data_IF_978602763960
#
_entry.id   IF_978602763960
#
_cell.length_a   1.000
_cell.length_b   1.000
_cell.length_c   1.000
_cell.angle_alpha   90.00
_cell.angle_beta   90.00
_cell.angle_gamma   90.00
#
_symmetry.space_group_name_H-M   'P 1'
#
loop_
_entity.id
_entity.type
_entity.pdbx_description
1 polymer ?
#
# COMPACT_ATOMS: atom_id res chain seq x y z
N UNK A 1 0.15 6.96 27.20
CA UNK A 1 0.42 5.66 25.98
C UNK A 1 0.39 7.41 24.99
N UNK A 2 1.33 6.70 24.10
CA UNK A 2 1.62 7.75 22.72
C UNK A 2 1.36 6.50 21.78
N UNK A 3 1.33 7.77 20.36
CA UNK A 3 1.47 7.11 19.04
C UNK A 3 0.40 6.53 19.06
N UNK A 4 0.46 5.35 18.09
CA UNK A 4 -0.36 4.48 18.40
C UNK A 4 -1.35 3.44 19.18
N UNK A 5 -0.46 2.89 20.32
CA UNK A 5 -1.03 2.63 21.47
C UNK A 5 -2.26 3.36 22.03
N UNK A 6 -1.76 4.98 21.87
CA UNK A 6 -2.79 5.98 22.77
C UNK A 6 -3.98 6.11 21.68
N UNK A 7 -3.93 5.75 20.34
CA UNK A 7 -5.11 5.65 19.28
C UNK A 7 -6.03 4.03 19.64
N UNK A 8 -5.32 3.23 19.71
CA UNK A 8 -5.95 2.03 20.17
C UNK A 8 -6.63 2.02 21.45
N UNK A 9 -6.28 2.61 22.40
CA UNK A 9 -6.62 2.94 23.58
C UNK A 9 -8.47 3.62 23.22
N UNK A 10 -8.83 4.64 22.26
CA UNK A 10 -9.93 5.01 21.81
C UNK A 10 -10.71 4.41 21.08
N UNK A 11 -10.03 3.67 20.37
CA UNK A 11 -10.57 2.65 19.14
C UNK A 11 -11.52 1.40 19.45
N UNK A 12 -13.19 1.51 19.48
CA UNK A 12 -13.86 -0.15 20.22
C UNK A 12 -13.47 -0.39 19.45
N UNK A 13 -12.86 -0.55 18.52
CA UNK A 13 -13.11 -2.12 17.43
C UNK A 13 -11.82 -3.23 17.87
N UNK A 14 -11.80 -4.28 17.63
CA UNK A 14 -10.75 -5.41 17.94
C UNK A 14 -9.22 -4.81 16.76
N UNK A 15 -7.73 -4.50 17.00
CA UNK A 15 -7.32 -4.20 16.27
C UNK A 15 -5.93 -5.21 16.12
N UNK A 16 -5.29 -5.33 14.97
CA UNK A 16 -3.95 -5.74 14.95
C UNK A 16 -3.05 -5.31 16.66
N UNK A 17 -1.90 -6.09 16.79
CA UNK A 17 -1.46 -5.53 17.71
C UNK A 17 0.01 -4.89 16.98
N UNK A 18 0.37 -3.82 18.09
CA UNK A 18 1.76 -3.41 17.36
C UNK A 18 2.63 -3.90 17.36
N UNK A 19 3.56 -4.33 16.52
CA UNK A 19 4.69 -5.08 16.46
C UNK A 19 5.61 -4.37 17.76
N UNK A 20 6.02 -2.91 17.45
CA UNK A 20 6.24 -2.40 17.96
C UNK A 20 5.94 -0.63 18.90
N UNK A 21 5.38 -0.76 20.07
CA UNK A 21 4.40 0.66 20.58
C UNK A 21 5.81 1.56 20.60
N UNK A 22 5.40 2.81 20.61
CA UNK A 22 5.79 3.81 20.85
C UNK A 22 5.65 3.99 23.10
N UNK A 23 6.84 3.97 23.36
CA UNK A 23 7.16 4.31 24.75
C UNK A 23 7.87 5.41 25.32
N UNK A 24 7.61 6.18 26.22
CA UNK A 24 8.94 7.09 27.09
C UNK A 24 10.10 6.70 27.49
N UNK A 25 11.05 6.82 27.18
CA UNK A 25 12.36 6.30 28.02
C UNK A 25 13.06 7.24 28.13
N UNK A 26 13.99 7.00 28.53
CA UNK A 26 15.20 8.14 29.47
C UNK A 26 16.57 7.82 28.04
N UNK A 27 15.84 8.16 26.90
CA UNK A 27 17.11 8.00 25.61
C UNK A 27 16.63 9.79 25.34
N UNK A 28 17.81 10.26 24.12
CA UNK A 28 18.06 11.47 24.12
C UNK A 28 17.43 11.86 22.68
N UNK A 29 17.09 10.45 21.30
CA UNK A 29 16.67 10.70 20.45
C UNK A 29 15.68 9.13 20.29
N UNK A 30 14.76 9.28 19.09
CA UNK A 30 13.71 7.98 18.73
C UNK A 30 14.69 6.53 18.95
N UNK A 31 14.90 5.79 19.21
CA UNK A 31 15.45 4.45 19.23
C UNK A 31 14.61 3.17 18.66
N UNK A 32 14.83 2.21 17.81
CA UNK A 32 13.93 1.42 17.64
C UNK A 32 14.78 -0.01 17.99
N UNK A 33 14.19 -0.31 19.45
CA UNK A 33 14.44 -1.86 20.28
C UNK A 33 13.83 -2.40 19.56
N UNK A 34 14.01 -4.31 19.94
CA UNK A 34 13.07 -5.24 19.50
C UNK A 34 12.03 -5.05 19.55
N UNK A 35 11.16 -4.85 20.33
CA UNK A 35 9.82 -4.83 21.29
C UNK A 35 9.14 -3.65 21.18
N UNK A 36 9.83 -2.35 21.09
CA UNK A 36 9.58 -1.22 21.24
C UNK A 36 10.37 -0.01 20.68
N UNK A 37 9.64 1.56 20.66
CA UNK A 37 10.03 1.94 19.79
C UNK A 37 10.13 3.00 21.18
N UNK A 38 11.81 3.55 21.51
CA UNK A 38 11.72 4.01 22.74
C UNK A 38 11.92 5.79 22.32
N UNK A 39 11.31 6.77 22.96
CA UNK A 39 11.07 7.91 22.65
C UNK A 39 11.49 9.08 23.66
N UNK A 40 11.91 10.29 23.61
CA UNK A 40 12.28 11.00 24.76
C UNK A 40 11.30 11.77 24.88
N UNK A 41 10.76 12.37 25.97
CA UNK A 41 9.74 12.75 26.40
C UNK A 41 9.36 14.49 25.46
N UNK A 42 10.75 14.71 25.18
CA UNK A 42 10.17 16.14 24.48
C UNK A 42 10.07 15.56 23.11
N UNK A 43 10.14 14.77 22.63
CA UNK A 43 9.28 14.27 21.12
C UNK A 43 8.11 13.41 21.19
N UNK A 44 7.93 12.86 22.46
CA UNK A 44 6.41 12.16 22.61
C UNK A 44 5.27 13.40 22.84
N UNK A 45 4.01 13.38 22.64
CA UNK A 45 2.81 13.56 22.11
C UNK A 45 2.72 14.35 23.75
N UNK A 46 2.00 15.14 24.18
CA UNK A 46 1.67 15.77 25.33
C UNK A 46 0.31 15.08 25.86
N UNK A 47 0.27 14.78 27.47
CA UNK A 47 -0.46 13.72 27.93
C UNK A 47 -2.03 14.17 27.85
N UNK A 48 -2.64 15.81 27.25
CA UNK A 48 -3.67 15.86 27.15
C UNK A 48 -3.76 16.26 24.96
N UNK A 49 -2.94 15.46 24.13
CA UNK A 49 -2.87 15.51 22.86
C UNK A 49 -4.11 14.78 21.92
N UNK A 50 -4.57 15.95 20.89
CA UNK A 50 -5.62 15.37 20.26
C UNK A 50 -5.09 13.78 19.74
N UNK A 51 -6.61 13.26 19.11
CA UNK A 51 -6.28 11.89 18.28
C UNK A 51 -5.55 12.69 16.97
N UNK A 52 -5.13 13.39 16.28
CA UNK A 52 -4.46 14.09 14.90
C UNK A 52 -3.14 13.92 15.81
N UNK A 53 -2.97 14.99 16.61
CA UNK A 53 -1.19 14.90 17.00
C UNK A 53 -1.25 13.45 17.25
N UNK A 54 -1.63 12.25 18.06
CA UNK A 54 -0.92 11.12 18.00
C UNK A 54 -0.82 9.84 16.96
N UNK A 55 -2.00 10.79 15.72
CA UNK A 55 -1.59 10.71 14.55
C UNK A 55 -0.68 10.54 13.84
N UNK A 56 -0.25 11.72 13.74
CA UNK A 56 1.24 12.47 13.25
C UNK A 56 1.49 11.95 13.85
N UNK A 57 2.31 11.59 15.15
CA UNK A 57 3.76 11.07 15.72
C UNK A 57 3.39 9.74 15.42
N UNK A 58 2.60 8.68 15.43
CA UNK A 58 2.39 7.31 14.87
C UNK A 58 2.80 7.22 13.42
N UNK A 59 2.62 8.04 12.71
CA UNK A 59 2.56 8.15 11.09
C UNK A 59 4.25 8.57 10.70
N UNK A 60 4.80 9.33 11.66
CA UNK A 60 6.40 9.72 11.70
C UNK A 60 7.15 8.73 11.91
N UNK A 61 6.91 8.24 13.14
CA UNK A 61 8.03 7.18 14.16
C UNK A 61 7.63 5.74 13.98
N UNK A 62 6.49 5.45 14.08
CA UNK A 62 5.75 4.08 14.09
C UNK A 62 5.85 3.62 13.05
N UNK A 63 5.60 3.80 11.67
CA UNK A 63 5.39 3.71 10.15
C UNK A 63 3.83 3.59 10.21
N UNK A 64 3.27 3.09 8.63
CA UNK A 64 1.74 3.38 8.66
C UNK A 64 1.38 2.16 8.63
N UNK A 65 0.03 2.28 9.69
CA UNK A 65 -0.52 1.56 10.45
C UNK A 65 -2.02 1.56 9.57
N UNK A 66 -2.51 1.34 8.54
CA UNK A 66 -3.27 2.17 7.99
C UNK A 66 -4.95 1.61 8.59
N UNK A 67 -5.10 0.44 8.96
CA UNK A 67 -6.46 0.01 9.78
C UNK A 67 -6.44 1.06 10.83
N UNK A 68 -5.17 1.17 12.07
CA UNK A 68 -5.51 2.29 12.96
C UNK A 68 -5.62 3.58 12.46
N UNK A 69 -5.03 4.21 11.75
CA UNK A 69 -5.00 5.17 10.97
C UNK A 69 -6.33 5.74 10.53
N UNK A 70 -7.01 4.50 9.70
CA UNK A 70 -8.31 4.68 9.43
C UNK A 70 -9.51 4.80 10.24
N UNK A 71 -9.74 4.04 11.40
CA UNK A 71 -10.41 3.72 12.40
C UNK A 71 -10.01 5.60 13.34
N UNK A 72 -9.08 5.66 13.79
CA UNK A 72 -8.80 7.20 14.62
C UNK A 72 -8.82 8.05 14.08
N UNK A 73 -8.73 8.34 11.92
CA UNK A 73 -9.01 9.28 11.88
C UNK A 73 -10.53 9.86 11.35
N UNK A 74 -11.34 8.94 11.86
CA UNK A 74 -13.19 9.37 11.80
C UNK A 74 -13.20 9.84 12.85
N UNK A 75 -12.44 9.88 13.78
CA UNK A 75 -12.77 10.55 15.07
C UNK A 75 -12.81 12.36 14.80
N UNK A 76 -11.46 12.09 14.31
CA UNK A 76 -11.20 13.28 14.12
C UNK A 76 -11.56 14.82 13.38
N UNK A 77 -12.33 15.81 13.70
CA UNK A 77 -13.12 16.83 13.25
C UNK A 77 -12.15 16.83 12.32
N UNK A 78 -13.29 17.45 11.10
CA UNK A 78 -12.90 17.92 9.74
C UNK A 78 -11.90 19.34 9.72
N UNK A 79 -12.62 20.31 10.92
CA UNK A 79 -12.15 21.62 11.13
C UNK A 79 -10.63 21.56 11.72
N UNK A 80 -10.55 20.24 12.65
CA UNK A 80 -9.18 20.30 13.03
C UNK A 80 -7.95 19.37 12.01
N UNK A 81 -8.63 18.77 11.11
CA UNK A 81 -7.85 18.59 9.92
C UNK A 81 -7.09 19.43 9.11
N UNK A 82 -8.01 20.32 8.32
CA UNK A 82 -8.23 21.08 7.65
C UNK A 82 -7.58 22.14 8.21
N UNK A 83 -7.51 22.61 9.65
CA UNK A 83 -6.90 23.86 10.01
C UNK A 83 -5.43 23.16 10.09
N UNK A 84 -5.10 21.98 10.64
CA UNK A 84 -3.37 21.72 11.08
C UNK A 84 -3.07 21.54 9.43
N UNK A 85 -3.40 20.81 8.54
CA UNK A 85 -3.27 21.02 6.83
C UNK A 85 -2.60 22.38 6.46
N UNK A 86 -3.58 23.26 7.09
CA UNK A 86 -3.79 24.61 6.53
C UNK A 86 -2.65 25.35 7.05
N UNK A 87 -2.46 25.31 8.40
CA UNK A 87 -0.83 25.98 9.20
C UNK A 87 0.22 25.40 7.85
N UNK A 88 0.44 23.97 7.71
CA UNK A 88 1.45 23.54 7.55
C UNK A 88 1.02 22.50 5.95
N UNK A 89 1.02 22.89 5.08
CA UNK A 89 0.09 22.53 3.82
C UNK A 89 1.54 21.94 2.92
N UNK A 90 2.74 21.83 3.22
CA UNK A 90 3.65 21.04 2.64
C UNK A 90 4.08 19.96 3.88
N UNK A 91 3.84 19.73 4.69
CA UNK A 91 3.96 18.56 5.50
C UNK A 91 3.60 17.41 5.16
N UNK A 92 4.58 16.43 4.99
CA UNK A 92 4.33 15.43 4.71
C UNK A 92 2.92 14.07 4.84
N UNK A 93 3.43 14.62 6.60
CA UNK A 93 2.40 13.17 7.52
C UNK A 93 0.97 13.80 7.50
N UNK A 94 1.04 15.14 7.36
CA UNK A 94 -0.54 15.70 7.61
C UNK A 94 -1.13 15.34 6.41
N UNK A 95 -0.36 15.95 4.88
CA UNK A 95 -1.06 15.26 3.96
C UNK A 95 -1.41 13.79 3.44
N UNK A 96 -0.81 13.13 3.83
CA UNK A 96 -1.02 11.94 4.12
C UNK A 96 -2.43 11.47 5.26
N UNK A 97 -2.34 12.27 6.34
CA UNK A 97 -3.22 12.10 7.28
C UNK A 97 -4.40 12.17 6.55
N UNK A 98 -4.49 13.46 5.90
CA UNK A 98 -5.39 14.08 5.24
C UNK A 98 -5.88 13.14 4.37
N UNK A 99 -5.16 12.61 3.45
CA UNK A 99 -5.44 11.55 2.20
C UNK A 99 -6.47 10.66 3.18
N UNK A 100 -6.04 10.06 4.18
CA UNK A 100 -6.76 8.98 5.28
C UNK A 100 -8.14 8.97 5.52
N UNK A 101 -8.03 10.70 6.23
CA UNK A 101 -9.47 11.51 6.39
C UNK A 101 -10.59 11.32 5.88
N UNK A 102 -10.25 11.66 4.65
CA UNK A 102 -10.80 12.12 3.31
C UNK A 102 -11.08 10.80 3.15
N UNK A 103 -10.38 9.49 2.96
CA UNK A 103 -11.22 7.96 2.27
C UNK A 103 -11.96 7.35 3.82
N UNK A 104 -11.51 7.84 5.25
CA UNK A 104 -11.83 7.04 6.51
C UNK A 104 -13.45 7.71 6.47
N UNK A 105 -13.83 9.19 6.00
CA UNK A 105 -14.72 10.07 6.64
C UNK A 105 -16.05 9.91 4.95
N UNK A 106 -15.08 9.78 4.00
CA UNK A 106 -15.77 9.86 2.29
C UNK A 106 -16.06 10.85 2.57
N UNK A 107 -15.16 11.66 2.88
CA UNK A 107 -15.72 13.44 2.63
C UNK A 107 -14.49 13.86 1.85
N UNK A 108 -14.49 15.09 1.66
CA UNK A 108 -13.51 16.13 1.55
C UNK A 108 -13.16 17.05 1.98
N UNK A 109 -11.63 17.12 2.15
CA UNK A 109 -11.66 18.59 3.45
C UNK A 109 -11.90 19.79 3.21
N UNK A 110 -12.51 20.46 3.29
CA UNK A 110 -12.91 21.92 3.21
C UNK A 110 -11.47 22.70 3.45
N UNK A 111 -11.03 22.69 2.23
CA UNK A 111 -9.41 23.79 2.22
C UNK A 111 -9.73 25.11 1.32
N UNK A 112 -8.77 26.02 1.54
CA UNK A 112 -9.16 27.31 0.94
C UNK A 112 -8.42 27.41 0.03
N UNK A 113 -8.07 26.23 -0.59
CA UNK A 113 -7.31 26.08 -1.61
C UNK A 113 -7.21 24.90 -2.84
N UNK A 114 -6.90 24.84 -3.73
CA UNK A 114 -7.48 23.83 -5.02
C UNK A 114 -6.37 22.45 -4.71
N UNK A 115 -5.13 22.90 -4.09
CA UNK A 115 -4.08 22.05 -3.96
C UNK A 115 -2.91 22.33 -2.91
N UNK A 116 -2.55 21.70 -2.01
CA UNK A 116 -1.29 21.76 -1.17
C UNK A 116 0.11 22.41 -1.87
N UNK A 117 0.03 22.24 -3.12
CA UNK A 117 1.16 22.50 -3.75
C UNK A 117 2.55 21.75 -3.40
N UNK A 118 3.34 21.41 -4.19
CA UNK A 118 4.59 20.55 -4.28
C UNK A 118 4.54 19.39 -4.59
N UNK A 119 5.40 18.47 -4.53
CA UNK A 119 5.61 17.49 -4.97
C UNK A 119 5.11 16.45 -4.80
N UNK A 120 4.66 15.40 -5.39
CA UNK A 120 3.85 13.87 -4.96
C UNK A 120 4.50 13.63 -4.38
N UNK A 121 3.63 13.14 -3.07
CA UNK A 121 4.58 12.05 -2.14
C UNK A 121 3.82 10.76 -2.23
N UNK A 122 4.50 9.35 -2.11
CA UNK A 122 3.78 8.31 -1.45
C UNK A 122 3.10 8.16 -0.25
N UNK A 123 2.08 6.85 -0.05
CA UNK A 123 1.77 6.99 1.24
C UNK A 123 2.61 6.21 1.89
N UNK A 124 3.73 5.19 1.01
CA UNK A 124 3.94 4.24 1.11
C UNK A 124 5.25 4.34 0.87
N UNK A 125 6.81 4.41 1.75
CA UNK A 125 8.00 4.21 1.35
C UNK A 125 8.69 3.36 0.65
N UNK A 126 8.91 3.07 -0.93
CA UNK A 126 9.29 1.64 -1.30
C UNK A 126 10.32 0.99 -0.79
N UNK A 127 11.22 2.00 -0.07
CA UNK A 127 12.36 1.49 0.49
C UNK A 127 11.69 0.48 2.04
N UNK A 128 11.03 0.98 3.14
CA UNK A 128 10.60 0.55 3.97
C UNK A 128 9.16 -0.75 3.79
N UNK A 129 8.36 -0.34 2.84
CA UNK A 129 7.25 -1.33 2.39
C UNK A 129 7.62 -1.77 1.26
N UNK A 130 6.84 -3.40 0.85
CA UNK A 130 6.31 -3.39 -0.24
C UNK A 130 5.10 -2.47 -1.21
N UNK A 131 5.38 -2.19 -2.04
CA UNK A 131 4.54 -1.56 -3.01
C UNK A 131 4.38 -1.58 -4.14
N UNK A 132 2.26 -1.31 -4.48
CA UNK A 132 2.01 -1.61 -5.24
C UNK A 132 2.42 -0.99 -7.01
N UNK A 133 1.47 -0.90 -7.89
CA UNK A 133 1.24 0.55 -8.58
C UNK A 133 0.51 1.83 -7.54
N UNK A 134 0.97 2.76 -8.74
CA UNK A 134 -0.69 3.86 -8.16
C UNK A 134 -2.23 3.84 -8.40
N UNK A 135 -2.34 3.13 -7.61
CA UNK A 135 -3.92 3.08 -7.23
C UNK A 135 -4.89 3.88 -7.38
N UNK A 136 -4.60 5.16 -6.58
CA UNK A 136 -5.01 6.21 -6.54
C UNK A 136 -4.15 7.34 -6.48
N UNK A 137 -4.43 8.58 -7.39
CA UNK A 137 -3.96 9.76 -7.19
C UNK A 137 -4.94 11.13 -6.56
N UNK A 138 -4.62 11.33 -5.54
CA UNK A 138 -5.00 12.99 -5.07
C UNK A 138 -3.97 14.06 -5.45
N UNK A 139 -4.36 14.94 -6.41
CA UNK A 139 -4.14 15.59 -6.66
C UNK A 139 -3.90 17.15 -6.01
N UNK A 140 -5.29 17.30 -5.23
CA UNK A 140 -5.40 17.87 -4.31
C UNK A 140 -4.39 17.92 -3.22
N UNK A 141 -4.29 16.77 -2.08
CA UNK A 141 -3.28 16.69 -1.53
C UNK A 141 -2.01 16.12 -2.00
N UNK A 142 -1.75 16.27 -3.23
CA UNK A 142 -0.24 15.53 -3.36
C UNK A 142 0.34 14.03 -2.87
N UNK A 143 -0.87 13.34 -3.19
CA UNK A 143 -0.69 11.92 -2.37
C UNK A 143 -0.85 10.75 -3.36
N UNK A 144 0.15 9.78 -3.82
CA UNK A 144 -0.11 8.64 -4.40
C UNK A 144 -0.68 7.62 -3.31
N UNK A 145 -1.37 6.76 -3.59
CA UNK A 145 -1.76 5.51 -3.03
C UNK A 145 -1.15 4.59 -3.44
N UNK A 146 0.17 4.15 -3.41
CA UNK A 146 0.94 2.76 -4.06
C UNK A 146 0.96 1.83 -2.82
N UNK A 147 0.08 2.02 -2.43
CA UNK A 147 -0.56 0.23 -2.14
C UNK A 147 -0.25 -1.16 -2.69
N UNK A 148 0.07 -2.60 -1.96
CA UNK A 148 0.03 -3.65 -2.51
C UNK A 148 -1.66 -3.90 -3.19
N UNK A 149 -2.87 -3.29 -2.82
CA UNK A 149 -3.79 -3.34 -3.14
C UNK A 149 -4.86 -1.79 -2.99
N UNK A 150 -5.79 -1.39 -3.36
CA UNK A 150 -6.80 -0.42 -3.64
C UNK A 150 -6.92 0.19 -2.14
N UNK A 151 -7.13 1.10 -1.28
CA UNK A 151 -7.50 1.67 0.05
C UNK A 151 -7.87 0.57 0.79
N UNK A 152 -9.18 0.13 0.27
CA UNK A 152 -10.22 -1.03 1.27
C UNK A 152 -9.59 -2.20 1.11
N UNK A 153 -8.42 -2.74 0.65
CA UNK A 153 -7.99 -4.03 0.23
C UNK A 153 -6.77 -3.73 0.19
N UNK A 154 -6.03 -2.86 1.17
CA UNK A 154 -4.38 -2.43 1.04
C UNK A 154 -3.60 -3.79 2.31
N UNK A 155 -3.05 -4.84 2.21
CA UNK A 155 -2.24 -5.06 3.03
C UNK A 155 -1.54 -3.97 3.32
N UNK A 156 -0.60 -3.85 4.35
CA UNK A 156 0.80 -3.43 4.87
C UNK A 156 1.84 -4.14 4.96
N UNK A 157 2.72 -3.91 4.35
CA UNK A 157 4.04 -4.98 4.71
C UNK A 157 5.13 -4.19 4.57
N UNK A 158 6.05 -4.59 5.66
CA UNK A 158 7.37 -3.60 6.00
C UNK A 158 8.46 -4.89 4.60
N UNK A 159 9.50 -4.45 4.28
CA UNK A 159 10.44 -4.87 3.84
C UNK A 159 10.95 -5.78 4.59
N UNK A 160 11.42 -7.00 4.27
CA UNK A 160 12.32 -8.14 5.29
C UNK A 160 13.28 -8.65 4.33
N UNK A 161 15.07 -8.24 4.50
CA UNK A 161 15.70 -8.78 3.89
C UNK A 161 15.52 -10.23 3.86
N UNK A 162 14.90 -11.55 4.74
CA UNK A 162 14.45 -12.68 4.96
C UNK A 162 13.75 -13.12 3.82
N UNK A 163 12.82 -12.15 3.50
CA UNK A 163 11.83 -12.66 2.72
C UNK A 163 11.91 -12.40 1.34
N UNK A 164 13.03 -11.04 1.15
CA UNK A 164 13.04 -10.96 0.07
C UNK A 164 14.66 -12.18 -0.60
N UNK A 165 15.33 -12.65 0.55
CA UNK A 165 16.03 -13.60 0.26
C UNK A 165 15.27 -14.95 -0.33
N UNK A 166 14.36 -14.97 0.59
CA UNK A 166 13.81 -16.28 0.39
C UNK A 166 12.39 -16.25 -1.10
N UNK A 167 12.25 -15.00 -1.40
CA UNK A 167 11.39 -14.60 -2.58
C UNK A 167 12.37 -14.87 -3.97
N UNK A 168 13.85 -14.11 -4.14
CA UNK A 168 14.81 -14.11 -4.85
C UNK A 168 15.06 -15.52 -5.31
N UNK A 169 15.12 -16.62 -4.33
CA UNK A 169 16.05 -18.46 -4.29
C UNK A 169 14.52 -18.79 -5.08
N UNK A 170 13.01 -18.26 -5.12
CA UNK A 170 12.38 -19.02 -5.37
C UNK A 170 12.27 -18.70 -7.61
N UNK A 171 12.37 -17.45 -7.53
CA UNK A 171 12.65 -17.12 -8.80
C UNK A 171 13.83 -17.58 -9.76
N UNK A 172 14.98 -17.59 -8.89
CA UNK A 172 16.13 -18.31 -9.60
C UNK A 172 15.69 -19.57 -9.64
N UNK A 173 14.68 -20.50 -8.96
CA UNK A 173 14.59 -22.05 -8.95
C UNK A 173 13.61 -21.46 -10.18
N UNK A 174 12.55 -20.73 -10.00
CA UNK A 174 11.67 -21.20 -11.44
C UNK A 174 12.24 -20.71 -12.63
N UNK A 175 13.38 -19.78 -12.62
CA UNK A 175 14.01 -19.62 -14.10
C UNK A 175 14.93 -20.71 -14.47
N UNK A 176 15.76 -21.24 -13.49
CA UNK A 176 16.22 -22.04 -13.98
C UNK A 176 15.45 -23.36 -14.41
N UNK A 177 14.71 -23.65 -14.16
CA UNK A 177 13.23 -24.54 -14.22
C UNK A 177 12.57 -24.31 -15.54
N UNK A 178 12.24 -23.57 -15.77
CA UNK A 178 12.02 -22.52 -17.26
C UNK A 178 12.91 -22.60 -18.43
N UNK A 179 14.40 -22.52 -18.21
CA UNK A 179 15.55 -22.85 -19.40
C UNK A 179 16.17 -24.05 -19.08
N UNK A 180 15.73 -24.76 -18.54
CA UNK A 180 16.43 -26.21 -18.54
C UNK A 180 15.50 -26.92 -19.87
N UNK A 181 16.21 -27.41 -20.79
CA UNK A 181 15.56 -28.02 -22.05
C UNK A 181 15.09 -28.97 -21.59
N UNK A 182 15.28 -29.88 -21.19
CA UNK A 182 14.61 -31.18 -20.22
C UNK A 182 13.11 -30.71 -20.01
N UNK A 183 12.26 -29.57 -20.05
CA UNK A 183 11.39 -28.93 -19.64
C UNK A 183 10.47 -28.35 -20.41
N UNK A 184 11.06 -28.01 -21.76
CA UNK A 184 10.41 -27.50 -22.57
C UNK A 184 8.65 -27.62 -23.14
N UNK A 185 8.96 -28.69 -23.30
CA UNK A 185 7.55 -29.43 -23.96
C UNK A 185 6.82 -29.18 -22.55
N UNK A 186 6.96 -28.88 -21.71
CA UNK A 186 6.14 -28.45 -20.05
C UNK A 186 5.93 -27.49 -19.62
N UNK A 187 6.70 -26.18 -20.01
CA UNK A 187 6.69 -24.93 -19.88
C UNK A 187 5.87 -24.80 -21.37
N UNK A 188 5.72 -25.01 -22.72
CA UNK A 188 5.17 -24.95 -23.47
C UNK A 188 3.60 -25.26 -23.36
N UNK A 189 3.19 -26.56 -22.33
CA UNK A 189 1.98 -26.54 -22.16
C UNK A 189 1.42 -25.85 -20.95
N UNK A 190 2.63 -25.59 -19.83
CA UNK A 190 2.19 -24.89 -18.78
C UNK A 190 1.31 -23.26 -19.52
N UNK A 191 2.11 -22.54 -20.35
CA UNK A 191 2.17 -21.17 -21.46
C UNK A 191 0.51 -21.26 -22.11
N UNK A 192 0.55 -22.87 -22.64
CA UNK A 192 -0.85 -22.96 -23.78
C UNK A 192 -2.05 -22.92 -22.26
N UNK A 193 -1.75 -23.45 -21.66
CA UNK A 193 -2.61 -23.97 -20.35
C UNK A 193 -3.24 -22.20 -19.69
N UNK A 194 -1.96 -20.96 -19.71
CA UNK A 194 -2.30 -19.91 -18.73
C UNK A 194 -2.95 -18.70 -20.10
N UNK A 195 -2.58 -19.39 -21.34
CA UNK A 195 -2.74 -18.06 -22.31
C UNK A 195 -4.59 -19.13 -22.22
N UNK A 196 -5.14 -20.34 -22.64
CA UNK A 196 -6.23 -20.56 -22.43
C UNK A 196 -6.99 -19.87 -21.44
N UNK A 197 -6.47 -19.95 -20.07
CA UNK A 197 -7.50 -19.81 -19.16
C UNK A 197 -7.53 -18.11 -19.17
N UNK A 198 -6.88 -17.61 -19.82
CA UNK A 198 -6.99 -15.86 -19.51
C UNK A 198 -8.13 -15.52 -20.98
N UNK A 199 -7.64 -16.29 -21.93
CA UNK A 199 -8.91 -16.40 -22.73
C UNK A 199 -10.47 -16.69 -22.55
N UNK A 200 -10.44 -17.96 -21.82
CA UNK A 200 -11.87 -18.33 -21.28
C UNK A 200 -12.70 -16.99 -20.28
N UNK A 201 -11.53 -16.89 -19.45
CA UNK A 201 -12.14 -15.71 -17.93
C UNK A 201 -12.32 -14.28 -19.03
N UNK A 202 -11.69 -13.81 -19.73
CA UNK A 202 -12.16 -12.98 -21.23
C UNK A 202 -13.25 -12.90 -21.80
N UNK A 203 -13.47 -13.74 -22.47
CA UNK A 203 -14.90 -14.43 -23.25
C UNK A 203 -16.11 -14.62 -21.93
N UNK A 204 -15.66 -15.46 -20.82
CA UNK A 204 -16.74 -15.35 -19.73
C UNK A 204 -17.05 -13.45 -19.44
N UNK A 205 -16.54 -12.92 -19.59
CA UNK A 205 -17.04 -11.13 -18.74
C UNK A 205 -17.47 -10.74 -19.73
N UNK A 206 -17.95 -11.49 -21.44
CA UNK A 206 -18.66 -11.10 -22.48
C UNK A 206 -20.09 -12.24 -22.44
N UNK A 207 -20.15 -13.09 -20.95
CA UNK A 207 -21.05 -14.41 -21.09
C UNK A 207 -20.78 -14.88 -22.03
N UNK A 208 -20.19 -15.14 -23.09
CA UNK A 208 -19.90 -16.44 -24.38
C UNK A 208 -19.05 -17.72 -23.59
N UNK A 209 -19.73 -18.34 -24.35
CA UNK A 209 -18.94 -19.63 -24.10
C UNK A 209 -17.83 -19.86 -25.23
N UNK A 210 -16.61 -19.45 -25.33
CA UNK A 210 -15.49 -19.66 -26.52
C UNK A 210 -15.63 -21.53 -26.82
N UNK A 211 -15.87 -21.47 -27.81
CA UNK A 211 -16.06 -23.29 -28.56
C UNK A 211 -14.35 -23.67 -28.55
N UNK A 212 -14.21 -24.49 -28.30
CA UNK A 212 -12.67 -25.06 -28.47
C UNK A 212 -11.79 -24.59 -29.35
N UNK A 213 -12.27 -24.42 -30.62
CA UNK A 213 -11.86 -24.28 -31.46
C UNK A 213 -11.35 -22.71 -32.36
N UNK A 214 -12.60 -21.79 -31.23
CA UNK A 214 -11.98 -19.94 -31.18
C UNK A 214 -11.04 -19.78 -30.33
N UNK A 215 -11.07 -20.43 -29.01
CA UNK A 215 -9.79 -20.30 -28.12
C UNK A 215 -8.59 -21.09 -28.62
N UNK A 216 -8.66 -21.69 -29.45
CA UNK A 216 -7.22 -22.34 -30.01
C UNK A 216 -6.66 -21.46 -31.37
N UNK A 217 -7.73 -20.86 -31.84
CA UNK A 217 -7.22 -19.99 -32.93
C UNK A 217 -6.70 -18.32 -32.29
N UNK A 218 -7.69 -18.30 -31.32
CA UNK A 218 -7.37 -16.73 -30.40
C UNK A 218 -5.29 -17.02 -29.87
N UNK A 219 -5.26 -18.35 -29.46
CA UNK A 219 -3.73 -18.60 -29.14
C UNK A 219 -2.70 -18.42 -30.24
N UNK A 220 -3.32 -19.21 -31.00
CA UNK A 220 -2.06 -19.01 -32.34
C UNK A 220 -2.18 -17.77 -32.70
N UNK A 221 -3.18 -17.19 -32.65
CA UNK A 221 -2.89 -15.66 -32.84
C UNK A 221 -2.09 -14.83 -31.87
N UNK A 222 -1.92 -14.93 -30.50
CA UNK A 222 -1.17 -14.36 -29.00
C UNK A 222 0.13 -15.09 -28.86
N UNK A 223 0.37 -16.25 -29.58
CA UNK A 223 1.60 -17.18 -29.78
C UNK A 223 2.55 -16.23 -30.93
N UNK A 224 1.80 -15.78 -32.38
CA UNK A 224 2.23 -15.36 -33.13
C UNK A 224 2.63 -13.53 -32.91
N UNK A 225 1.83 -12.99 -31.91
CA UNK A 225 2.28 -11.43 -31.01
C UNK A 225 3.29 -11.51 -30.67
N UNK A 226 3.47 -12.41 -30.08
CA UNK A 226 4.64 -13.02 -28.85
C UNK A 226 6.04 -12.43 -29.65
N UNK A 227 6.20 -13.37 -30.71
CA UNK A 227 6.98 -13.54 -32.14
C UNK A 227 7.20 -12.46 -32.68
N UNK A 228 7.14 -11.37 -32.97
CA UNK A 228 6.79 -10.02 -33.63
C UNK A 228 6.35 -10.09 -34.95
N UNK A 229 6.10 -11.46 -35.46
CA UNK A 229 5.88 -10.83 -36.83
C UNK A 229 4.55 -10.76 -37.52
N UNK A 230 4.47 -10.13 -38.47
CA UNK A 230 3.17 -9.73 -38.94
C UNK A 230 2.10 -10.58 -39.66
N UNK A 231 0.69 -10.48 -39.49
CA UNK A 231 0.34 -11.78 -40.22
C UNK A 231 -0.20 -11.10 -41.47
N UNK A 232 0.77 -11.77 -42.43
CA UNK A 232 -0.17 -11.69 -43.84
C UNK A 232 -1.38 -12.68 -44.34
N UNK A 233 -2.10 -12.31 -44.73
CA UNK A 233 -3.69 -12.80 -45.07
C UNK A 233 -3.70 -14.22 -45.48
#
# INVERSE_FOLDING_TARGET
MIGYEALLSRIPLRMPPLRRPARIKPVTRVEALPDLLAVPRQVAPRDDASILVHAQFGLKHEGVELAILHEAMKQVPAEEMAEALVEQPKAANLRRLAFVWEKANAQELPLPWPTTGGNYLDMFDPREHYTGPVWEKSTRLRVNFNGLGPYHYCPVMLRDAELERRGAKVLERLERWVTDPGNVDLVDRVMDWAYLSETHDSYAIENEDASPDKARAFMAAMQHLADRRPLTE
#
